data_IF_823767255853
#
_entry.id   IF_823767255853
#
_cell.length_a   1.000
_cell.length_b   1.000
_cell.length_c   1.000
_cell.angle_alpha   90.00
_cell.angle_beta   90.00
_cell.angle_gamma   90.00
#
_symmetry.space_group_name_H-M   'P 1'
#
loop_
_entity.id
_entity.type
_entity.pdbx_description
1 polymer ?
#
# COMPACT_ATOMS: atom_id res chain seq x y z
N UNK A 1 11.40 -12.18 -6.15
CA UNK A 1 11.49 -13.70 -6.03
C UNK A 1 10.54 -14.40 -5.21
N UNK A 2 9.51 -14.67 -5.89
CA UNK A 2 8.16 -15.48 -5.00
C UNK A 2 8.39 -16.09 -3.86
N UNK A 3 9.80 -16.67 -3.31
CA UNK A 3 10.21 -16.99 -2.13
C UNK A 3 9.36 -17.15 -1.11
N UNK A 4 8.74 -17.67 -0.44
CA UNK A 4 7.82 -17.87 0.54
C UNK A 4 8.62 -17.59 1.98
N UNK A 5 8.52 -16.63 2.22
CA UNK A 5 9.64 -15.68 3.52
C UNK A 5 8.91 -17.03 5.25
N UNK A 6 9.55 -18.01 5.71
CA UNK A 6 9.23 -18.87 6.74
C UNK A 6 9.11 -18.11 7.98
N UNK A 7 9.90 -16.93 7.85
CA UNK A 7 10.07 -16.20 9.46
C UNK A 7 9.14 -14.94 9.52
N UNK A 8 8.75 -14.38 10.43
CA UNK A 8 8.35 -13.30 10.48
C UNK A 8 8.88 -12.36 10.23
N UNK A 9 8.61 -11.67 9.41
CA UNK A 9 9.23 -10.25 8.88
C UNK A 9 8.61 -9.14 9.95
N UNK A 10 9.92 -7.94 10.36
CA UNK A 10 9.75 -6.87 11.22
C UNK A 10 9.95 -5.83 11.02
N UNK A 11 9.08 -4.78 11.06
CA UNK A 11 9.33 -3.20 10.73
C UNK A 11 10.10 -2.78 11.34
N UNK A 12 11.15 -2.10 10.82
CA UNK A 12 11.92 -1.18 11.45
C UNK A 12 11.08 -0.07 12.58
N UNK A 13 11.77 0.82 13.46
CA UNK A 13 11.27 1.61 14.21
C UNK A 13 11.08 3.29 13.33
N UNK A 14 12.84 2.94 12.95
CA UNK A 14 12.89 4.36 12.24
C UNK A 14 12.19 4.44 10.83
N UNK A 15 12.06 3.62 10.32
CA UNK A 15 10.98 3.45 9.51
C UNK A 15 9.58 3.91 9.52
N UNK A 16 9.15 3.49 10.59
CA UNK A 16 7.40 4.11 11.26
C UNK A 16 7.71 5.32 11.87
N UNK A 17 8.55 5.63 12.29
CA UNK A 17 8.86 7.42 12.51
C UNK A 17 8.62 8.51 11.11
N UNK A 18 9.79 7.62 10.12
CA UNK A 18 9.44 8.50 9.25
C UNK A 18 8.46 8.25 8.06
N UNK A 19 7.69 7.72 8.97
CA UNK A 19 6.40 7.37 7.92
C UNK A 19 5.30 8.34 8.74
N UNK A 20 5.45 8.36 10.22
CA UNK A 20 4.71 9.24 10.90
C UNK A 20 4.98 10.32 11.04
N UNK A 21 6.02 11.04 10.49
CA UNK A 21 6.34 12.57 9.96
C UNK A 21 5.76 12.83 8.63
N UNK A 22 5.46 11.78 8.20
CA UNK A 22 4.35 12.22 7.05
C UNK A 22 2.89 12.12 7.22
N UNK A 23 2.31 11.67 8.34
CA UNK A 23 0.85 11.88 8.57
C UNK A 23 0.35 13.09 9.41
N UNK A 24 -0.92 13.68 9.28
CA UNK A 24 -1.32 14.67 10.35
C UNK A 24 -2.02 14.09 11.38
N UNK A 25 -1.27 14.07 12.44
CA UNK A 25 -2.03 13.76 13.85
C UNK A 25 -2.76 14.62 14.01
N UNK A 26 -3.64 15.36 13.89
CA UNK A 26 -4.42 16.28 13.60
C UNK A 26 -6.06 16.00 13.22
N UNK A 27 -5.82 15.27 11.89
CA UNK A 27 -6.45 14.49 11.13
C UNK A 27 -7.01 13.42 11.69
N UNK A 28 -8.70 13.40 11.64
CA UNK A 28 -9.16 12.06 12.40
C UNK A 28 -9.62 11.10 11.51
N UNK A 29 -9.23 11.37 10.00
CA UNK A 29 -9.96 10.08 8.83
C UNK A 29 -8.69 9.12 8.88
N UNK A 30 -9.39 7.84 8.80
CA UNK A 30 -8.46 6.49 8.90
C UNK A 30 -7.29 6.58 7.50
N UNK A 31 -6.52 6.03 7.84
CA UNK A 31 -5.76 6.05 6.82
C UNK A 31 -5.69 4.20 6.31
N UNK A 32 -5.31 4.48 4.83
CA UNK A 32 -5.82 3.35 4.13
C UNK A 32 -4.46 3.05 3.41
N UNK A 33 -4.35 1.62 3.86
CA UNK A 33 -2.89 0.45 3.43
C UNK A 33 -3.55 -0.28 2.29
N UNK A 34 -3.11 0.03 0.84
CA UNK A 34 -3.06 -0.96 0.08
C UNK A 34 -2.16 -1.65 -0.63
N UNK A 35 -2.08 -3.07 -0.58
CA UNK A 35 -1.13 -4.27 -0.74
C UNK A 35 -1.77 -3.95 -2.78
N UNK A 36 -0.04 -4.46 -3.04
CA UNK A 36 -0.28 -4.93 -4.87
C UNK A 36 0.33 -6.12 -5.10
N UNK A 37 0.37 -6.67 -5.95
CA UNK A 37 0.84 -8.13 -5.95
C UNK A 37 1.47 -8.85 -4.76
N UNK A 38 2.19 -9.18 -4.54
CA UNK A 38 2.82 -10.30 -3.64
C UNK A 38 2.68 -9.10 -1.96
N UNK A 39 2.26 -8.11 -2.05
CA UNK A 39 2.52 -7.32 -0.91
C UNK A 39 1.42 -7.40 -0.18
N UNK A 40 0.34 -8.42 0.41
CA UNK A 40 -0.03 -8.10 0.89
C UNK A 40 -0.06 -8.17 2.17
N UNK A 41 0.64 -9.18 2.70
CA UNK A 41 0.86 -9.42 3.86
C UNK A 41 1.63 -8.47 4.17
N UNK A 42 2.85 -7.73 3.79
CA UNK A 42 3.39 -6.82 4.34
C UNK A 42 2.44 -5.32 4.46
N UNK A 43 1.54 -5.45 3.50
CA UNK A 43 0.53 -4.23 3.83
C UNK A 43 -0.33 -4.49 5.10
N UNK A 44 -0.52 -5.96 5.48
CA UNK A 44 -1.10 -6.02 6.44
C UNK A 44 -0.56 -6.04 7.58
N UNK A 45 0.87 -6.12 8.00
CA UNK A 45 1.69 -6.10 9.15
C UNK A 45 2.10 -4.10 9.04
N UNK A 46 2.00 -3.38 7.90
CA UNK A 46 2.13 -2.14 8.34
C UNK A 46 0.87 -1.51 8.71
N UNK A 47 0.01 -2.17 8.64
CA UNK A 47 -1.64 -1.49 8.61
C UNK A 47 -1.68 -1.68 10.09
N UNK A 48 -1.58 -2.68 10.73
CA UNK A 48 -1.49 -3.43 12.08
C UNK A 48 -0.48 -2.52 12.89
N UNK A 49 1.10 -1.91 12.40
CA UNK A 49 1.58 -1.79 12.95
C UNK A 49 1.13 0.08 13.05
N UNK A 50 0.46 0.82 12.17
CA UNK A 50 0.03 1.68 12.15
C UNK A 50 -1.48 1.46 13.53
N UNK A 51 -1.80 0.48 13.12
CA UNK A 51 -3.25 0.73 14.24
C UNK A 51 -2.33 0.64 15.58
N UNK A 52 -1.45 -0.18 16.17
CA UNK A 52 -0.98 -0.18 17.32
C UNK A 52 -0.36 1.16 17.61
N UNK A 53 -0.02 1.96 16.57
CA UNK A 53 0.74 3.43 16.94
C UNK A 53 -0.43 4.82 17.25
N UNK A 54 -2.26 3.76 17.12
CA UNK A 54 -2.73 4.93 17.12
C UNK A 54 -3.70 5.39 16.09
N UNK A 55 -3.72 4.85 15.32
CA UNK A 55 -3.87 5.62 13.40
C UNK A 55 -5.08 4.55 13.53
N UNK A 56 -6.17 4.95 12.94
CA UNK A 56 -7.30 4.27 12.47
C UNK A 56 -7.10 3.76 11.20
N UNK A 57 -7.24 2.42 10.79
CA UNK A 57 -6.18 2.00 9.64
C UNK A 57 -7.33 1.23 8.67
N UNK A 58 -7.51 0.71 7.32
CA UNK A 58 -8.22 -0.02 6.88
C UNK A 58 -7.28 -0.09 5.95
N UNK A 59 -7.31 -1.79 5.71
CA UNK A 59 -5.98 -2.46 4.83
C UNK A 59 -6.87 -2.93 3.18
N UNK A 60 -6.87 -2.93 2.50
CA UNK A 60 -7.15 -3.59 1.36
C UNK A 60 -6.18 -4.10 0.23
N UNK A 61 -6.65 -4.91 -0.31
CA UNK A 61 -5.82 -5.70 -1.43
C UNK A 61 -6.05 -5.07 -2.98
N UNK A 62 -5.23 -4.80 -4.13
CA UNK A 62 -5.89 -4.85 -5.65
C UNK A 62 -6.07 -6.10 -5.72
N UNK A 63 -6.50 -6.19 -6.94
CA UNK A 63 -6.82 -7.65 -7.57
C UNK A 63 -7.20 -7.70 -8.78
N UNK A 64 -5.98 -8.65 -9.32
CA UNK A 64 -6.25 -9.03 -10.90
C UNK A 64 -7.61 -9.45 -11.60
N UNK A 65 -8.70 -9.94 -10.68
CA UNK A 65 -9.78 -10.21 -10.71
C UNK A 65 -11.01 -8.79 -11.31
N UNK A 66 -11.73 -8.84 -12.84
CA UNK A 66 -12.82 -7.78 -12.94
C UNK A 66 -13.88 -8.57 -11.72
N UNK A 67 -14.51 -7.74 -11.57
CA UNK A 67 -15.51 -7.38 -11.05
C UNK A 67 -16.70 -6.71 -11.75
N UNK A 68 -17.89 -7.66 -11.77
CA UNK A 68 -18.89 -6.11 -12.33
C UNK A 68 -18.99 -5.33 -11.08
N UNK A 69 -19.60 -4.15 -11.89
CA UNK A 69 -20.14 -3.07 -11.09
C UNK A 69 -21.55 -3.38 -10.73
N UNK A 70 -21.55 -3.52 -9.42
CA UNK A 70 -23.38 -3.73 -9.10
C UNK A 70 -23.35 -2.81 -7.76
N UNK A 71 -24.57 -3.83 -6.88
CA UNK A 71 -24.80 -2.75 -5.68
C UNK A 71 -24.13 -2.51 -4.82
N UNK A 72 -23.24 -3.31 -4.78
CA UNK A 72 -21.88 -2.96 -3.66
C UNK A 72 -21.30 -2.60 -4.16
N UNK A 73 -20.32 -2.41 -5.21
CA UNK A 73 -19.66 -1.86 -5.70
C UNK A 73 -19.91 -0.39 -6.87
N UNK A 74 -19.75 1.02 -5.95
CA UNK A 74 -19.70 1.87 -6.38
C UNK A 74 -18.96 2.76 -7.76
N UNK A 75 -18.05 2.50 -7.26
CA UNK A 75 -16.33 2.45 -8.08
C UNK A 75 -15.54 1.66 -8.39
N UNK A 76 -14.50 1.69 -9.67
CA UNK A 76 -13.94 0.52 -9.94
C UNK A 76 -12.70 1.61 -10.14
N UNK A 77 -11.42 1.50 -9.56
CA UNK A 77 -10.51 1.80 -10.53
C UNK A 77 -9.67 0.87 -10.89
N UNK A 78 -9.19 0.90 -12.20
CA UNK A 78 -8.13 0.15 -13.16
C UNK A 78 -6.85 0.65 -13.26
N UNK A 79 -6.21 0.07 -13.12
CA UNK A 79 -4.26 0.19 -13.26
C UNK A 79 -3.33 -0.51 -13.88
N UNK A 80 -2.79 -0.48 -14.65
CA UNK A 80 -1.64 -2.06 -15.28
C UNK A 80 -0.70 -2.08 -14.26
N UNK A 81 -0.35 -3.39 -13.96
CA UNK A 81 0.35 -4.23 -12.50
C UNK A 81 1.76 -3.04 -13.18
N UNK A 82 2.85 -3.23 -11.71
CA UNK A 82 3.94 -2.67 -11.82
C UNK A 82 4.96 -3.61 -12.18
N UNK A 83 4.28 -5.17 -12.34
CA UNK A 83 5.82 -5.99 -12.71
C UNK A 83 5.51 -6.07 -14.50
N UNK A 84 5.30 -4.99 -15.25
CA UNK A 84 5.25 -5.37 -16.40
C UNK A 84 4.84 -6.43 -17.52
N UNK A 85 3.83 -6.75 -16.44
CA UNK A 85 3.02 -8.39 -17.18
C UNK A 85 1.87 -7.66 -18.01
N UNK A 86 1.49 -6.60 -18.26
CA UNK A 86 0.22 -5.85 -18.63
C UNK A 86 -0.83 -6.55 -18.56
N UNK A 87 -1.24 -6.72 -16.96
CA UNK A 87 -1.88 -7.53 -16.15
C UNK A 87 -2.75 -5.92 -15.29
N UNK A 88 -3.96 -6.13 -15.86
CA UNK A 88 -4.89 -5.23 -15.15
C UNK A 88 -5.02 -5.44 -13.78
N UNK A 89 -5.02 -4.50 -13.01
CA UNK A 89 -5.33 -4.49 -11.41
C UNK A 89 -6.08 -3.62 -11.36
N UNK A 90 -7.49 -4.04 -10.27
CA UNK A 90 -8.49 -3.25 -9.85
C UNK A 90 -8.50 -2.82 -8.41
N UNK A 91 -9.00 -1.61 -7.98
CA UNK A 91 -9.21 -1.08 -7.00
C UNK A 91 -10.72 -0.83 -6.74
N UNK A 92 -11.76 -1.81 -5.64
CA UNK A 92 -13.06 -1.42 -5.77
C UNK A 92 -13.49 -0.26 -4.34
N UNK A 93 -14.49 0.56 -4.73
CA UNK A 93 -14.53 1.74 -3.65
C UNK A 93 -13.77 2.08 -3.23
N UNK A 94 -12.97 2.76 -3.67
CA UNK A 94 -11.99 3.94 -3.39
C UNK A 94 -12.40 5.50 -3.31
N UNK A 95 -12.60 5.78 -2.78
CA UNK A 95 -12.56 7.46 -2.22
C UNK A 95 -11.13 7.91 -1.96
N UNK A 96 -10.68 8.79 -2.77
CA UNK A 96 -9.19 9.04 -1.81
C UNK A 96 -9.85 10.72 -0.67
N UNK A 97 -10.71 11.00 -0.97
CA UNK A 97 -11.05 11.92 0.25
C UNK A 97 -11.78 11.38 1.55
N UNK A 98 -11.85 9.97 1.93
CA UNK A 98 -11.97 9.59 2.87
C UNK A 98 -11.20 8.80 3.89
N UNK A 99 -9.84 9.13 3.16
CA UNK A 99 -8.85 9.09 3.59
C UNK A 99 -7.80 10.08 3.98
N UNK A 100 -6.92 9.98 5.17
CA UNK A 100 -5.90 11.20 5.79
C UNK A 100 -4.84 11.08 4.82
N UNK A 101 -4.40 9.96 4.61
CA UNK A 101 -3.80 9.21 3.62
C UNK A 101 -3.84 7.97 3.04
N UNK A 102 -3.28 7.55 2.24
CA UNK A 102 -3.51 5.95 0.97
C UNK A 102 -2.13 5.72 0.92
N UNK A 103 -1.45 4.53 1.85
CA UNK A 103 0.08 3.95 1.67
C UNK A 103 0.23 3.10 0.51
N UNK A 104 0.31 2.88 -0.68
CA UNK A 104 0.49 1.80 -1.23
C UNK A 104 1.73 1.23 -1.37
N UNK A 105 1.52 -0.17 -0.71
CA UNK A 105 2.73 -1.16 -0.64
C UNK A 105 3.07 -1.80 -1.68
N UNK A 106 4.47 -1.98 -2.51
CA UNK A 106 5.31 -2.72 -3.23
C UNK A 106 6.42 -3.30 -3.02
N UNK A 107 6.68 -4.43 -3.86
CA UNK A 107 7.99 -4.59 -4.03
C UNK A 107 8.80 -3.88 -4.89
N UNK A 108 8.47 -3.79 -6.35
CA UNK A 108 8.98 -3.66 -7.23
C UNK A 108 8.86 -2.08 -7.86
N UNK A 109 9.91 -1.42 -8.49
CA UNK A 109 9.68 0.20 -8.54
C UNK A 109 8.49 0.28 -9.26
N UNK A 110 7.42 1.37 -9.07
CA UNK A 110 6.41 1.64 -9.40
C UNK A 110 6.61 2.44 -11.42
N UNK A 111 5.89 2.04 -12.27
CA UNK A 111 5.48 2.43 -13.65
C UNK A 111 4.81 3.56 -13.46
N UNK A 112 5.41 4.13 -14.62
CA UNK A 112 4.73 5.67 -14.70
C UNK A 112 3.09 5.75 -14.49
N UNK A 113 2.39 4.89 -14.82
CA UNK A 113 1.02 4.52 -15.16
C UNK A 113 0.30 4.94 -13.58
N UNK A 114 1.15 3.90 -12.85
CA UNK A 114 0.66 4.14 -11.32
C UNK A 114 1.76 4.89 -10.79
N UNK A 115 2.35 5.95 -10.81
CA UNK A 115 2.77 6.93 -10.29
C UNK A 115 2.12 8.08 -10.34
N UNK A 116 1.60 7.68 -11.73
CA UNK A 116 0.29 9.01 -11.85
C UNK A 116 -0.75 9.01 -11.06
N UNK A 117 -1.35 7.95 -10.92
CA UNK A 117 -2.64 7.45 -9.99
C UNK A 117 -2.40 7.80 -8.50
N UNK A 118 -0.88 7.23 -8.11
CA UNK A 118 -0.88 7.72 -6.61
C UNK A 118 -0.60 9.08 -6.39
N UNK A 119 0.28 10.26 -7.20
CA UNK A 119 0.16 11.61 -7.32
C UNK A 119 -1.95 12.39 -7.43
N UNK A 120 -2.39 11.73 -8.08
CA UNK A 120 -3.49 12.04 -8.21
C UNK A 120 -4.64 11.66 -6.96
N UNK A 121 -3.87 10.76 -5.86
CA UNK A 121 -4.49 10.18 -4.77
C UNK A 121 -3.86 11.35 -3.94
N UNK A 122 -3.14 11.48 -4.51
CA UNK A 122 -1.95 11.99 -2.98
C UNK A 122 -1.39 10.92 -1.98
N UNK A 123 -1.03 9.85 -2.53
CA UNK A 123 -0.78 8.63 -1.75
C UNK A 123 0.39 8.49 -1.46
N UNK A 124 0.89 7.80 -0.63
CA UNK A 124 2.49 7.27 -0.63
C UNK A 124 2.91 6.48 -0.93
N UNK A 125 3.93 6.15 -1.45
CA UNK A 125 4.49 4.60 -1.82
C UNK A 125 5.67 4.42 -0.97
N UNK A 126 5.51 2.76 -0.51
CA UNK A 126 5.84 2.28 0.36
C UNK A 126 6.79 1.04 -0.16
N UNK A 127 7.65 1.14 -0.46
CA UNK A 127 8.48 0.32 -1.34
C UNK A 127 9.06 -0.79 -0.16
N UNK A 128 8.58 -2.01 -0.28
CA UNK A 128 9.31 -2.89 1.09
C UNK A 128 10.28 -3.98 0.25
N UNK A 129 11.50 -3.76 1.20
CA UNK A 129 12.96 -4.29 0.42
C UNK A 129 12.83 -5.41 1.96
N UNK A 130 13.17 -6.41 1.41
CA UNK A 130 13.20 -7.36 2.56
C UNK A 130 14.89 -7.75 2.63
N UNK A 131 15.73 -7.73 3.62
CA UNK A 131 16.97 -8.27 3.73
C UNK A 131 17.28 -9.79 3.98
N UNK A 132 17.58 -10.62 3.25
CA UNK A 132 17.47 -11.97 3.11
C UNK A 132 18.80 -12.39 4.52
N UNK A 133 19.78 -11.34 4.79
CA UNK A 133 19.97 -12.10 6.04
C UNK A 133 19.63 -11.59 7.25
N UNK A 134 18.72 -10.64 7.65
CA UNK A 134 18.32 -10.57 8.64
C UNK A 134 16.76 -10.47 8.83
N UNK A 135 16.31 -10.70 7.54
CA UNK A 135 14.57 -10.98 7.32
C UNK A 135 14.02 -9.85 7.80
N UNK A 136 14.49 -8.55 7.92
CA UNK A 136 14.02 -7.34 8.22
C UNK A 136 13.39 -6.64 7.32
N UNK A 137 12.20 -5.89 6.71
CA UNK A 137 12.13 -5.28 6.03
C UNK A 137 12.34 -4.10 6.25
N UNK A 138 12.69 -3.48 4.95
CA UNK A 138 12.91 -2.05 5.25
C UNK A 138 11.89 -1.28 4.34
N UNK A 139 11.38 -0.10 4.75
CA UNK A 139 10.24 0.39 3.86
C UNK A 139 11.14 1.77 3.21
N UNK A 140 10.83 1.84 1.73
CA UNK A 140 11.50 3.32 1.62
C UNK A 140 9.96 4.09 1.10
N UNK A 141 9.79 5.10 1.72
CA UNK A 141 8.52 5.69 1.70
C UNK A 141 8.94 7.32 1.46
N UNK A 142 8.34 7.24 -0.11
CA UNK A 142 8.42 8.70 -0.72
C UNK A 142 6.84 8.78 -1.43
N UNK A 143 6.75 10.41 -1.61
CA UNK A 143 5.35 10.60 -2.20
C UNK A 143 5.57 10.99 -3.84
N UNK A 144 4.81 10.10 -4.59
CA UNK A 144 5.39 9.95 -5.99
C UNK A 144 4.04 12.01 -6.54
N UNK A 145 4.78 12.79 -7.47
CA UNK A 145 4.12 13.75 -7.86
C UNK A 145 5.88 14.68 -8.66
#
# INVERSE_FOLDING_TARGET
GRLGIKSPVTLADADMLDLQELLNPADARPLLVLGTGECNAPAYLLGRELERRGHRVKVQSTTRSPIHQGNDIASVCRFEDNYEDGIDNFIYNLNPDTYQAIILCHETPLNAPLQERLAAWRALSARIAIDPATLHAKLHIFRPG
#
